data_IF_966992671085
#
_entry.id   IF_966992671085
#
_cell.length_a   1.000
_cell.length_b   1.000
_cell.length_c   1.000
_cell.angle_alpha   90.00
_cell.angle_beta   90.00
_cell.angle_gamma   90.00
#
_symmetry.space_group_name_H-M   'P 1'
#
loop_
_entity.id
_entity.type
_entity.pdbx_description
1 polymer ?
#
# COMPACT_ATOMS: atom_id res chain seq x y z
N UNK A 1 53.20 -12.59 16.51
CA UNK A 1 51.95 -13.30 16.19
C UNK A 1 52.29 -13.85 14.35
N UNK A 2 52.72 -14.43 13.50
CA UNK A 2 53.09 -14.83 12.19
C UNK A 2 51.65 -14.51 11.17
N UNK A 3 51.72 -13.79 10.75
CA UNK A 3 50.27 -13.24 9.74
C UNK A 3 49.63 -14.53 9.02
N UNK A 4 50.30 -15.51 8.78
CA UNK A 4 49.82 -16.57 8.08
C UNK A 4 48.95 -17.46 9.51
N UNK A 5 49.40 -17.68 10.15
CA UNK A 5 48.66 -17.71 11.78
C UNK A 5 47.43 -17.24 12.03
N UNK A 6 47.51 -16.06 11.91
CA UNK A 6 46.09 -15.21 12.36
C UNK A 6 45.42 -15.09 10.86
N UNK A 7 45.74 -15.26 9.71
CA UNK A 7 44.83 -15.70 8.31
C UNK A 7 44.34 -16.88 8.81
N UNK A 8 45.23 -18.06 9.01
CA UNK A 8 44.61 -19.74 9.06
C UNK A 8 43.10 -19.54 10.05
N UNK A 9 43.08 -18.73 11.16
CA UNK A 9 42.35 -18.55 12.27
C UNK A 9 41.04 -17.30 12.17
N UNK A 10 41.27 -16.90 11.42
CA UNK A 10 40.28 -15.68 10.33
C UNK A 10 39.21 -15.59 9.14
N UNK A 11 40.40 -16.34 8.60
CA UNK A 11 39.83 -16.92 7.16
C UNK A 11 38.32 -18.32 7.30
N UNK A 12 38.38 -19.00 8.17
CA UNK A 12 37.22 -19.86 8.71
C UNK A 12 36.07 -19.09 9.33
N UNK A 13 35.85 -18.46 10.30
CA UNK A 13 35.04 -17.22 10.82
C UNK A 13 34.51 -16.12 9.49
N UNK A 14 35.28 -15.89 8.32
CA UNK A 14 34.94 -15.01 7.87
C UNK A 14 33.76 -15.59 6.64
N UNK A 15 33.88 -17.36 6.50
CA UNK A 15 33.73 -17.37 5.01
C UNK A 15 31.93 -18.28 6.03
N UNK A 16 32.55 -18.74 7.33
CA UNK A 16 30.85 -18.52 8.09
C UNK A 16 29.96 -17.46 7.96
N UNK A 17 30.51 -16.74 8.74
CA UNK A 17 29.93 -14.94 8.07
C UNK A 17 29.16 -14.75 7.26
N UNK A 18 30.19 -15.07 5.72
CA UNK A 18 29.71 -14.78 4.35
C UNK A 18 28.59 -15.81 4.17
N UNK A 19 28.56 -16.81 4.40
CA UNK A 19 27.88 -18.21 4.31
C UNK A 19 26.33 -17.97 4.95
N UNK A 20 26.59 -17.59 6.22
CA UNK A 20 25.31 -17.21 7.24
C UNK A 20 24.56 -16.17 6.70
N UNK A 21 25.46 -15.07 6.34
CA UNK A 21 24.65 -13.53 5.35
C UNK A 21 23.83 -14.17 4.48
N UNK A 22 24.43 -15.00 3.48
CA UNK A 22 24.11 -15.79 2.24
C UNK A 22 22.12 -16.10 2.11
N UNK A 23 22.71 -17.57 3.54
CA UNK A 23 21.68 -17.84 3.92
C UNK A 23 20.30 -17.01 4.15
N UNK A 24 20.84 -16.51 5.21
CA UNK A 24 19.69 -15.24 5.50
C UNK A 24 19.08 -14.51 4.59
N UNK A 25 19.76 -13.99 3.63
CA UNK A 25 19.72 -12.97 2.37
C UNK A 25 18.48 -14.28 1.26
N UNK A 26 18.75 -15.18 1.29
CA UNK A 26 18.40 -16.57 0.50
C UNK A 26 16.76 -16.87 1.07
N UNK A 27 16.86 -17.08 2.50
CA UNK A 27 15.45 -17.05 3.13
C UNK A 27 14.86 -15.96 3.00
N UNK A 28 15.38 -14.81 3.15
CA UNK A 28 14.41 -13.63 2.95
C UNK A 28 13.85 -12.89 1.56
N UNK A 29 14.92 -13.73 0.87
CA UNK A 29 14.08 -13.55 -0.40
C UNK A 29 13.04 -14.71 -0.58
N UNK A 30 13.54 -15.78 -0.24
CA UNK A 30 12.22 -16.81 -0.32
C UNK A 30 10.62 -16.45 0.21
N UNK A 31 10.71 -15.66 1.03
CA UNK A 31 9.63 -15.13 1.97
C UNK A 31 9.25 -13.97 1.45
N UNK A 32 9.91 -13.28 0.81
CA UNK A 32 9.72 -12.09 0.29
C UNK A 32 8.37 -12.52 -1.35
N UNK A 33 9.51 -13.55 -1.89
CA UNK A 33 8.61 -13.70 -3.30
C UNK A 33 7.59 -14.33 -3.00
N UNK A 34 7.46 -15.46 -1.80
CA UNK A 34 6.08 -16.05 -1.50
C UNK A 34 4.94 -15.16 -0.76
N UNK A 35 5.29 -14.11 -0.34
CA UNK A 35 4.01 -13.18 -0.02
C UNK A 35 3.77 -12.21 -1.29
N UNK A 36 4.58 -12.20 -2.26
CA UNK A 36 3.56 -11.49 -3.64
C UNK A 36 3.43 -12.27 -4.27
N UNK A 37 3.95 -13.49 -4.52
CA UNK A 37 3.17 -14.79 -5.63
C UNK A 37 1.54 -14.68 -4.89
N UNK A 38 1.39 -15.06 -2.84
CA UNK A 38 0.19 -15.28 -2.35
C UNK A 38 -0.06 -14.03 -1.72
N UNK A 39 -0.29 -12.83 -2.31
CA UNK A 39 -1.01 -11.52 -1.70
C UNK A 39 -2.19 -11.58 -0.67
N UNK A 40 -1.90 -10.96 0.64
CA UNK A 40 -2.64 -11.50 1.86
C UNK A 40 -3.99 -10.79 1.27
N UNK A 41 -5.04 -11.43 2.05
CA UNK A 41 -6.61 -10.44 2.42
C UNK A 41 -6.53 -9.29 3.23
N UNK A 42 -7.08 -8.37 3.19
CA UNK A 42 -7.10 -7.15 3.97
C UNK A 42 -8.75 -7.04 4.53
N UNK A 43 -8.77 -6.35 6.03
CA UNK A 43 -9.68 -6.10 6.46
C UNK A 43 -10.44 -5.18 6.04
N UNK A 44 -11.74 -4.89 5.69
CA UNK A 44 -12.01 -3.91 5.56
C UNK A 44 -13.26 -3.88 6.53
N UNK A 45 -14.21 -2.20 6.37
CA UNK A 45 -15.12 -1.56 7.69
C UNK A 45 -15.97 -2.33 6.81
N UNK A 46 -16.61 -3.08 7.99
CA UNK A 46 -18.04 -3.60 7.52
C UNK A 46 -19.20 -2.35 6.94
N UNK A 47 -19.03 -1.34 7.55
CA UNK A 47 -19.67 -0.08 7.02
C UNK A 47 -18.71 1.45 7.24
N UNK A 48 -19.18 2.00 6.32
CA UNK A 48 -18.51 3.16 5.94
C UNK A 48 -19.68 4.74 6.10
N UNK A 49 -19.71 5.54 6.64
CA UNK A 49 -20.83 6.44 6.63
C UNK A 49 -22.04 6.33 6.97
N UNK A 50 -22.02 5.38 8.20
CA UNK A 50 -23.31 4.65 7.31
C UNK A 50 -23.88 3.68 6.50
N UNK A 51 -23.23 3.17 5.20
CA UNK A 51 -23.37 2.57 4.82
C UNK A 51 -22.86 1.47 4.65
N UNK A 52 -23.40 -0.14 4.78
CA UNK A 52 -23.10 -1.63 4.13
C UNK A 52 -22.13 -1.10 3.47
N UNK A 53 -20.67 -1.98 3.91
CA UNK A 53 -20.32 -2.79 2.41
C UNK A 53 -21.13 -3.94 1.79
N UNK A 54 -21.30 -3.78 0.29
CA UNK A 54 -22.10 -4.24 -0.14
C UNK A 54 -21.45 -5.37 -1.58
N UNK A 55 -20.34 -4.91 -1.70
CA UNK A 55 -19.18 -5.84 -2.50
C UNK A 55 -17.79 -5.95 -2.30
N UNK A 56 -17.16 -6.72 -1.85
CA UNK A 56 -15.89 -6.19 -1.64
C UNK A 56 -14.96 -7.76 -2.47
N UNK A 57 -13.60 -7.32 -2.94
CA UNK A 57 -12.81 -8.40 -3.70
C UNK A 57 -11.50 -8.09 -2.87
N UNK A 58 -10.75 -9.43 -2.54
CA UNK A 58 -9.86 -9.24 -1.63
C UNK A 58 -8.52 -10.39 -1.98
N UNK A 59 -7.33 -9.90 -2.03
CA UNK A 59 -6.05 -11.06 -1.84
C UNK A 59 -5.90 -10.83 -3.53
N UNK A 60 -5.54 -11.92 -3.99
CA UNK A 60 -4.58 -11.52 -5.90
C UNK A 60 -5.52 -11.02 -6.41
N UNK A 61 -6.81 -11.41 -6.40
CA UNK A 61 -8.07 -10.75 -7.45
C UNK A 61 -7.94 -9.16 -7.46
N UNK A 62 -8.08 -8.72 -6.18
CA UNK A 62 -7.65 -7.15 -5.91
C UNK A 62 -6.48 -6.42 -5.92
N UNK A 63 -5.05 -7.64 -5.92
CA UNK A 63 -4.07 -7.03 -6.15
C UNK A 63 -3.92 -7.08 -7.62
N UNK A 64 -4.60 -7.84 -8.74
CA UNK A 64 -4.34 -7.82 -9.96
C UNK A 64 -5.42 -6.93 -10.46
N UNK A 65 -6.51 -5.95 -10.22
CA UNK A 65 -7.30 -4.86 -10.52
C UNK A 65 -6.36 -3.20 -10.33
N UNK A 66 -5.88 -3.61 -9.03
CA UNK A 66 -5.10 -2.52 -8.86
C UNK A 66 -4.07 -2.04 -10.02
N UNK A 67 -2.75 -3.33 -10.54
CA UNK A 67 -1.99 -3.70 -11.30
C UNK A 67 -2.21 -2.80 -12.56
N UNK A 68 -3.77 -3.54 -13.03
CA UNK A 68 -4.19 -3.43 -14.31
C UNK A 68 -4.49 -1.51 -14.67
N UNK A 69 -5.49 -1.29 -13.02
CA UNK A 69 -5.67 -0.09 -12.76
C UNK A 69 -4.77 1.30 -13.52
N UNK A 70 -3.57 1.07 -12.83
CA UNK A 70 -2.22 1.42 -12.61
C UNK A 70 -0.95 1.51 -13.93
N UNK A 71 -1.29 0.39 -14.91
CA UNK A 71 -1.09 -0.05 -15.95
C UNK A 71 1.23 -0.25 -15.50
N UNK A 72 0.81 -0.75 -14.42
CA UNK A 72 2.33 -1.46 -13.95
C UNK A 72 2.26 -2.05 -12.82
N UNK A 73 3.01 -3.30 -13.12
CA UNK A 73 2.87 -4.07 -11.56
C UNK A 73 3.74 -3.63 -10.56
N UNK A 74 3.24 -3.17 -9.30
CA UNK A 74 3.40 -2.53 -8.26
C UNK A 74 4.14 -3.91 -7.21
N UNK A 75 5.07 -4.09 -6.42
CA UNK A 75 5.17 -4.93 -5.61
C UNK A 75 3.71 -4.86 -4.72
N UNK A 76 3.24 -5.61 -4.79
CA UNK A 76 1.74 -5.49 -3.69
C UNK A 76 1.79 -6.96 -2.69
N UNK A 77 1.68 -7.07 -2.24
CA UNK A 77 2.02 -7.98 -0.76
C UNK A 77 0.13 -8.04 -0.22
N UNK A 78 -0.56 -7.46 -0.57
CA UNK A 78 -1.96 -7.79 -0.31
C UNK A 78 -2.61 -6.53 -0.80
N UNK A 79 -4.07 -7.02 -1.04
CA UNK A 79 -5.16 -5.74 -1.84
C UNK A 79 -6.32 -6.59 -1.40
N UNK A 80 -7.04 -5.57 -0.99
CA UNK A 80 -8.97 -5.36 -0.88
C UNK A 80 -9.45 -3.87 -1.85
N UNK A 81 -10.86 -4.39 -1.82
CA UNK A 81 -11.57 -3.10 -2.95
C UNK A 81 -12.70 -3.43 -2.17
N UNK A 82 -13.99 -2.59 -1.62
CA UNK A 82 -14.93 -2.53 -1.21
C UNK A 82 -15.47 -1.45 -1.68
N UNK A 83 -16.66 -1.85 -2.01
CA UNK A 83 -18.17 -0.81 -2.23
C UNK A 83 -19.01 -0.91 -1.14
N UNK A 84 -19.62 0.24 -0.82
CA UNK A 84 -20.81 0.66 0.01
C UNK A 84 -21.99 1.57 -0.19
N UNK A 85 -22.90 0.92 0.03
CA UNK A 85 -23.97 1.15 -0.33
C UNK A 85 -24.68 0.46 -1.41
N UNK A 86 -24.82 1.56 -2.49
CA UNK A 86 -24.89 1.63 -3.69
C UNK A 86 -24.22 2.38 -4.55
N UNK A 87 -22.92 1.71 -4.54
CA UNK A 87 -21.12 2.80 -4.74
C UNK A 87 -21.34 4.07 -4.73
N UNK A 88 -21.96 4.63 -3.68
CA UNK A 88 -22.12 5.39 -3.03
C UNK A 88 -20.41 5.83 -2.52
N UNK A 89 -20.07 4.50 -1.73
CA UNK A 89 -17.99 5.15 -1.69
C UNK A 89 -17.98 3.74 -1.89
N UNK A 90 -16.34 3.70 -2.96
CA UNK A 90 -15.30 2.66 -3.21
C UNK A 90 -14.28 3.10 -2.19
N UNK A 91 -13.77 2.04 -1.80
CA UNK A 91 -12.11 2.17 -0.95
C UNK A 91 -11.52 1.15 -1.52
N UNK A 92 -10.23 1.28 -2.22
CA UNK A 92 -8.97 0.95 -2.32
C UNK A 92 -8.32 0.77 -1.33
N UNK A 93 -7.68 -0.44 -0.95
CA UNK A 93 -6.46 -0.84 -0.26
C UNK A 93 -5.31 -1.93 -0.85
N UNK A 94 -4.45 -1.47 -0.81
CA UNK A 94 -3.04 -2.03 -1.18
C UNK A 94 -1.69 -1.96 -0.59
N UNK A 95 -1.50 -3.11 0.14
CA UNK A 95 -0.56 -3.49 0.57
C UNK A 95 1.19 -3.46 0.23
N UNK A 96 1.88 -2.38 0.49
CA UNK A 96 2.97 -2.74 0.34
C UNK A 96 4.25 -3.44 1.10
N UNK A 97 5.19 -4.38 0.80
CA UNK A 97 6.31 -4.70 1.44
C UNK A 97 6.82 -4.00 2.84
N UNK A 98 6.88 -2.64 2.48
CA UNK A 98 7.64 -1.89 3.38
C UNK A 98 6.77 -0.66 3.41
N UNK A 99 6.94 0.10 4.60
CA UNK A 99 5.99 1.33 4.78
C UNK A 99 6.80 2.53 3.65
N UNK A 100 8.11 2.27 3.16
CA UNK A 100 8.43 3.59 2.44
C UNK A 100 8.00 3.35 1.23
N UNK A 101 7.55 1.73 0.46
CA UNK A 101 7.52 1.62 -0.61
C UNK A 101 5.64 2.14 -0.81
N UNK A 102 5.38 1.49 0.29
CA UNK A 102 3.93 2.52 -0.15
C UNK A 102 3.53 4.00 0.21
N UNK A 103 4.59 4.72 0.83
CA UNK A 103 4.92 6.38 0.71
C UNK A 103 5.06 7.10 -0.41
N UNK A 104 6.33 5.90 -1.19
CA UNK A 104 6.40 6.03 -2.69
C UNK A 104 5.65 6.24 -3.87
N UNK A 105 4.76 5.04 -3.47
CA UNK A 105 3.34 4.66 -4.15
C UNK A 105 2.35 6.03 -4.15
N UNK A 106 2.02 6.73 -2.92
CA UNK A 106 1.42 7.67 -2.70
C UNK A 106 1.95 8.65 -3.75
N UNK A 107 2.96 9.15 -3.72
CA UNK A 107 3.39 10.09 -4.40
C UNK A 107 4.05 9.83 -5.76
N UNK A 108 3.97 8.75 -6.27
CA UNK A 108 4.12 8.44 -7.59
C UNK A 108 2.73 8.57 -8.20
N UNK A 109 1.66 8.40 -7.17
CA UNK A 109 0.28 8.81 -7.56
C UNK A 109 0.27 10.49 -7.66
N UNK A 110 0.17 11.37 -6.63
CA UNK A 110 0.27 12.49 -6.81
C UNK A 110 0.51 13.09 -8.47
N UNK A 111 2.53 12.55 -7.73
CA UNK A 111 3.14 12.94 -9.01
C UNK A 111 2.41 13.11 -10.43
N UNK A 112 1.57 12.20 -10.66
CA UNK A 112 1.41 11.52 -12.28
C UNK A 112 0.02 12.35 -12.36
N UNK A 113 -0.75 12.40 -11.19
CA UNK A 113 -1.97 13.26 -11.31
C UNK A 113 -1.61 14.86 -11.82
N UNK A 114 -0.73 15.22 -10.95
CA UNK A 114 -0.07 16.59 -11.17
C UNK A 114 0.71 17.48 -12.87
N UNK A 115 0.71 16.13 -13.09
CA UNK A 115 0.85 16.24 -14.72
C UNK A 115 -0.15 16.67 -15.53
N UNK A 116 -1.37 16.50 -15.04
CA UNK A 116 -3.02 16.79 -15.95
C UNK A 116 -3.60 16.03 -16.60
N UNK A 117 -2.74 14.39 -16.91
CA UNK A 117 -3.42 13.28 -17.66
C UNK A 117 -4.35 12.54 -16.99
N UNK A 118 -4.67 13.16 -16.25
CA UNK A 118 -6.01 12.40 -15.40
C UNK A 118 -7.30 13.25 -15.06
N UNK A 119 -8.33 11.79 -15.31
CA UNK A 119 -10.17 12.36 -15.07
C UNK A 119 -9.44 13.29 -13.55
N UNK A 120 -8.91 13.52 -12.45
CA UNK A 120 -8.95 13.55 -11.28
C UNK A 120 -8.50 15.73 -11.11
N UNK A 121 -9.18 16.16 -10.36
CA UNK A 121 -8.67 17.55 -10.19
C UNK A 121 -8.49 17.58 -8.74
N UNK A 122 -6.88 17.84 -8.67
CA UNK A 122 -6.60 18.36 -7.31
C UNK A 122 -7.55 19.27 -6.48
N UNK A 123 -7.83 19.32 -5.29
CA UNK A 123 -9.06 20.01 -4.50
C UNK A 123 -8.36 20.53 -3.39
N UNK A 124 -7.01 19.88 -3.12
CA UNK A 124 -6.45 20.24 -1.94
C UNK A 124 -5.41 19.20 -1.22
N UNK A 125 -4.65 19.53 -0.28
CA UNK A 125 -3.76 18.59 0.79
C UNK A 125 -4.01 18.61 1.89
N UNK A 126 -3.54 17.79 3.08
CA UNK A 126 -3.78 18.50 4.10
C UNK A 126 -2.41 17.79 5.54
N UNK A 127 -1.83 18.06 5.92
CA UNK A 127 -0.99 17.35 7.06
C UNK A 127 -2.15 16.61 8.31
N UNK A 128 -2.41 15.23 8.51
CA UNK A 128 -3.06 14.60 9.29
C UNK A 128 -2.01 13.82 10.17
N UNK A 129 -1.29 14.46 11.34
CA UNK A 129 -0.48 13.91 12.28
C UNK A 129 1.07 14.05 11.29
N UNK A 130 1.14 12.41 11.00
CA UNK A 130 2.29 12.11 10.32
C UNK A 130 2.51 11.69 8.76
N UNK A 131 1.51 11.90 8.34
CA UNK A 131 0.72 11.41 6.94
C UNK A 131 0.29 12.56 6.32
N UNK A 132 0.36 13.09 5.07
CA UNK A 132 -0.52 13.92 4.15
C UNK A 132 -1.80 12.85 3.39
N UNK A 133 -2.79 13.33 3.92
CA UNK A 133 -3.80 13.73 3.28
C UNK A 133 -4.21 14.54 1.98
N UNK A 134 -4.36 13.77 0.69
CA UNK A 134 -4.51 14.60 -0.55
C UNK A 134 -5.93 14.06 -1.00
N UNK A 135 -6.69 15.05 -1.69
CA UNK A 135 -7.84 15.19 -1.94
C UNK A 135 -8.15 15.75 -3.47
N UNK A 136 -8.98 14.86 -4.00
CA UNK A 136 -9.61 15.34 -5.45
C UNK A 136 -10.44 15.45 -5.59
N UNK A 137 -11.08 15.92 -6.67
CA UNK A 137 -12.48 16.00 -7.57
C UNK A 137 -11.80 15.79 -8.46
N UNK A 138 -12.89 14.21 -8.96
CA UNK A 138 -13.23 13.39 -10.19
C UNK A 138 -14.65 12.54 -10.42
N UNK A 139 -15.07 12.64 -11.65
CA UNK A 139 -15.70 11.56 -11.93
C UNK A 139 -17.36 11.60 -11.38
N UNK A 140 -17.86 12.88 -10.82
CA UNK A 140 -18.86 13.10 -9.53
C UNK A 140 -18.31 12.56 -8.50
N UNK A 141 -17.11 12.18 -7.76
CA UNK A 141 -16.98 12.03 -6.75
C UNK A 141 -15.75 12.76 -6.22
N UNK A 142 -16.17 12.85 -4.43
CA UNK A 142 -14.79 13.10 -3.74
C UNK A 142 -13.63 11.95 -3.81
N UNK A 143 -12.37 12.06 -3.97
CA UNK A 143 -11.55 11.22 -3.90
C UNK A 143 -10.59 11.70 -2.85
N UNK A 144 -10.16 10.84 -2.06
CA UNK A 144 -9.01 10.69 -0.50
C UNK A 144 -8.01 9.74 -0.96
N UNK A 145 -6.64 10.13 -1.05
CA UNK A 145 -5.59 9.24 -0.93
C UNK A 145 -4.33 9.22 0.08
N UNK A 146 -3.97 8.63 0.75
CA UNK A 146 -3.09 8.73 1.67
C UNK A 146 -2.25 7.33 2.40
N UNK A 147 -1.16 7.04 2.82
CA UNK A 147 -0.36 6.23 3.77
C UNK A 147 -0.76 5.95 4.97
N UNK A 148 -0.96 4.35 5.30
CA UNK A 148 -0.89 4.48 6.91
C UNK A 148 -0.34 2.83 6.87
N UNK A 149 0.89 3.02 7.25
CA UNK A 149 2.36 1.83 7.52
C UNK A 149 2.47 1.61 6.66
N UNK A 150 2.43 0.27 5.96
CA UNK A 150 2.69 -0.47 4.36
C UNK A 150 1.33 -0.12 3.39
N UNK A 151 0.18 -0.03 3.91
CA UNK A 151 -0.60 0.55 3.30
C UNK A 151 -0.92 1.80 2.64
N UNK A 152 -1.49 1.79 1.12
CA UNK A 152 -1.93 2.82 0.21
C UNK A 152 -3.46 2.55 0.66
N UNK A 153 -3.71 3.97 1.07
CA UNK A 153 -5.71 3.92 0.60
C UNK A 153 -6.12 5.14 -0.24
N UNK A 154 -7.16 4.49 -0.59
CA UNK A 154 -7.81 5.19 -1.40
C UNK A 154 -9.00 5.19 -1.46
N UNK A 155 -9.65 6.56 -1.22
CA UNK A 155 -11.44 6.14 -1.15
C UNK A 155 -12.01 6.95 -1.99
N UNK A 156 -13.46 7.05 -2.29
CA UNK A 156 -14.02 7.49 -3.04
C UNK A 156 -15.42 7.40 -2.95
N UNK A 157 -16.06 9.00 -2.87
CA UNK A 157 -17.10 9.00 -2.16
C UNK A 157 -17.66 10.30 -2.78
N UNK A 158 -19.44 10.30 -2.47
CA UNK A 158 -20.04 11.11 -2.66
C UNK A 158 -20.01 11.99 -2.07
N UNK A 159 -20.11 13.43 -2.33
CA UNK A 159 -19.62 14.49 -1.49
C UNK A 159 -20.64 14.80 -0.64
N UNK A 160 -21.61 14.15 0.04
CA UNK A 160 -22.62 14.33 0.87
C UNK A 160 -21.87 13.54 2.09
N UNK A 161 -21.36 12.43 1.98
CA UNK A 161 -20.44 11.42 2.99
C UNK A 161 -19.22 11.23 3.07
N UNK A 162 -18.47 11.73 1.98
CA UNK A 162 -16.72 11.18 1.68
C UNK A 162 -16.21 12.30 3.08
N UNK A 163 -16.57 12.87 3.52
CA UNK A 163 -15.56 13.64 4.61
C UNK A 163 -15.97 12.85 6.33
N UNK A 164 -17.19 12.31 5.97
CA UNK A 164 -17.51 11.50 7.56
C UNK A 164 -16.60 9.84 6.63
N UNK A 165 -16.64 9.54 5.66
CA UNK A 165 -16.27 8.62 5.66
C UNK A 165 -14.80 8.30 5.57
N UNK A 166 -14.10 9.61 5.49
CA UNK A 166 -12.48 9.71 5.12
C UNK A 166 -12.50 9.79 6.92
N UNK A 167 -12.95 10.52 7.79
CA UNK A 167 -12.87 10.46 9.52
C UNK A 167 -12.76 8.90 9.87
N UNK A 168 -13.42 7.91 9.76
CA UNK A 168 -13.76 6.91 10.05
C UNK A 168 -12.49 6.03 9.55
N UNK A 169 -11.88 6.10 7.85
CA UNK A 169 -10.89 5.47 7.89
C UNK A 169 -10.01 5.72 8.46
N UNK A 170 -9.40 6.99 8.50
CA UNK A 170 -8.35 7.17 9.46
C UNK A 170 -8.30 6.82 10.66
N UNK A 171 -9.47 6.41 11.09
CA UNK A 171 -9.49 5.56 12.79
C UNK A 171 -9.67 4.46 11.96
N UNK A 172 -9.81 3.81 11.59
CA UNK A 172 -9.82 2.28 11.20
C UNK A 172 -8.27 1.76 10.65
N UNK A 173 -7.53 2.35 10.02
CA UNK A 173 -6.13 2.84 9.67
C UNK A 173 -5.17 3.71 9.84
N UNK A 174 -4.49 3.73 11.02
CA UNK A 174 -4.37 4.70 11.83
C UNK A 174 -2.51 5.05 10.99
#
# INVERSE_FOLDING_TARGET
>A
MDIIGLMKRIIPFTLIGLGTLFVIAAIGWVYFDNTMRNPATLFLPEQLAGLPLSSQMNGPQAVEDFSNLHGKQFPLTSGALGIYGNQQATLWVAGAPINFMAANMVTDMHDKIAVGNSPFTPSGEYLDNKRTIYKLEGMGQKHFYFQSKNLVIWLTADAEIAEIALQQLKEFYP
#
